data_IF_718190913814
#
_entry.id   IF_718190913814
#
_cell.length_a   1.000
_cell.length_b   1.000
_cell.length_c   1.000
_cell.angle_alpha   90.00
_cell.angle_beta   90.00
_cell.angle_gamma   90.00
#
_symmetry.space_group_name_H-M   'P 1'
#
loop_
_entity.id
_entity.type
_entity.pdbx_description
1 polymer ?
#
# COMPACT_ATOMS: atom_id res chain seq x y z
N UNK A 1 -21.64 17.67 28.73
CA UNK A 1 -21.52 17.18 27.37
C UNK A 1 -20.02 16.59 27.81
N UNK A 2 -19.51 15.28 27.02
CA UNK A 2 -18.52 14.47 27.24
C UNK A 2 -17.75 14.75 26.01
N UNK A 3 -16.67 14.97 25.57
CA UNK A 3 -15.85 15.00 24.33
C UNK A 3 -15.71 13.96 23.88
N UNK A 4 -15.98 12.99 22.80
CA UNK A 4 -15.48 11.93 22.23
C UNK A 4 -14.02 12.29 22.14
N UNK A 5 -12.90 11.77 22.88
CA UNK A 5 -11.85 11.64 21.95
C UNK A 5 -11.79 10.87 21.01
N UNK A 6 -11.64 11.39 19.42
CA UNK A 6 -11.85 10.50 18.50
C UNK A 6 -10.63 9.87 17.96
N UNK A 7 -10.32 8.67 18.01
CA UNK A 7 -9.28 7.75 18.16
C UNK A 7 -8.78 7.98 16.72
N UNK A 8 -7.22 7.63 16.64
CA UNK A 8 -6.77 8.06 15.50
C UNK A 8 -7.45 7.28 13.98
N UNK A 9 -7.22 8.75 13.19
CA UNK A 9 -7.76 8.89 12.14
C UNK A 9 -7.32 7.31 11.13
N UNK A 10 -8.11 6.46 10.79
CA UNK A 10 -7.99 4.77 9.98
C UNK A 10 -6.83 5.20 9.17
N UNK A 11 -6.22 6.29 8.76
CA UNK A 11 -5.43 6.44 7.90
C UNK A 11 -6.11 6.29 6.09
N UNK A 12 -5.63 6.78 5.02
CA UNK A 12 -6.18 6.19 3.54
C UNK A 12 -6.27 4.89 3.53
N UNK A 13 -7.26 4.33 3.12
CA UNK A 13 -7.97 3.28 2.13
C UNK A 13 -7.59 3.51 0.89
N UNK A 14 -7.42 2.26 0.74
CA UNK A 14 -7.30 1.65 -0.78
C UNK A 14 -8.31 1.82 -1.64
N UNK A 15 -8.07 2.64 -2.61
CA UNK A 15 -9.07 2.89 -3.56
C UNK A 15 -9.09 2.42 -4.81
N UNK A 16 -7.78 1.99 -5.47
CA UNK A 16 -7.45 1.32 -6.49
C UNK A 16 -6.40 0.41 -6.72
N UNK A 17 -6.13 -0.39 -7.55
CA UNK A 17 -4.82 -0.50 -8.37
C UNK A 17 -4.50 -0.16 -9.33
N UNK A 18 -3.63 0.17 -9.76
CA UNK A 18 -3.33 1.13 -11.02
C UNK A 18 -2.78 0.49 -11.88
N UNK A 19 -1.81 -0.30 -11.45
CA UNK A 19 -0.74 -1.46 -11.85
C UNK A 19 -0.76 -3.00 -10.86
N UNK A 20 -0.09 -3.59 -11.25
CA UNK A 20 0.17 -5.13 -10.53
C UNK A 20 0.93 -5.79 -11.32
N UNK A 21 2.19 -6.16 -11.13
CA UNK A 21 3.29 -6.88 -11.84
C UNK A 21 3.94 -7.95 -11.08
N UNK A 22 3.41 -9.31 -11.72
CA UNK A 22 3.98 -10.36 -10.54
C UNK A 22 5.07 -11.50 -11.34
N UNK A 23 6.16 -11.96 -10.87
CA UNK A 23 7.62 -12.04 -11.78
C UNK A 23 7.22 -13.51 -11.29
N UNK A 24 6.21 -14.06 -10.22
CA UNK A 24 6.34 -15.58 -9.61
C UNK A 24 5.05 -15.88 -9.84
N UNK A 25 4.86 -17.54 -9.83
CA UNK A 25 3.81 -17.94 -10.10
C UNK A 25 3.32 -18.23 -9.20
N UNK A 26 4.03 -18.91 -7.89
CA UNK A 26 3.50 -19.18 -6.36
C UNK A 26 4.45 -18.75 -5.38
N UNK A 27 3.53 -18.34 -4.22
CA UNK A 27 4.82 -17.81 -3.15
C UNK A 27 4.85 -19.53 -2.26
N UNK A 28 6.23 -19.73 -1.80
CA UNK A 28 6.78 -20.95 -0.97
C UNK A 28 5.84 -20.76 0.34
N UNK A 29 5.34 -21.81 0.95
CA UNK A 29 5.06 -21.67 2.42
C UNK A 29 6.48 -21.42 3.15
N UNK A 30 6.33 -20.73 4.32
CA UNK A 30 7.22 -20.12 5.02
C UNK A 30 8.15 -19.30 4.50
N UNK A 31 7.81 -19.10 3.46
CA UNK A 31 8.51 -18.08 2.66
C UNK A 31 8.25 -16.32 3.41
N UNK A 32 9.57 -15.22 3.48
CA UNK A 32 9.34 -14.34 4.05
C UNK A 32 9.54 -13.09 2.74
N UNK A 33 8.48 -12.31 2.92
CA UNK A 33 8.45 -11.45 1.81
C UNK A 33 8.56 -9.80 2.54
N UNK A 34 9.19 -8.92 1.75
CA UNK A 34 9.82 -8.08 2.10
C UNK A 34 8.67 -6.72 1.05
N UNK A 35 8.01 -6.24 1.70
CA UNK A 35 7.14 -5.20 0.88
C UNK A 35 8.15 -3.30 1.13
N UNK A 36 8.60 -2.53 0.36
CA UNK A 36 8.67 -1.70 0.25
C UNK A 36 7.81 -0.64 -0.55
N UNK A 37 6.88 0.40 -0.15
CA UNK A 37 6.06 1.13 -0.13
C UNK A 37 6.90 2.81 -0.19
N UNK A 38 6.45 3.73 -1.57
CA UNK A 38 6.95 5.32 -1.95
C UNK A 38 6.19 5.75 -2.15
N UNK A 39 5.63 6.69 -1.57
CA UNK A 39 4.41 7.79 -2.24
C UNK A 39 5.47 8.44 -3.62
N UNK A 40 4.53 8.27 -4.58
CA UNK A 40 5.67 8.71 -5.78
C UNK A 40 4.12 10.42 -6.47
N UNK A 41 3.33 10.12 -5.73
CA UNK A 41 2.09 11.49 -6.14
C UNK A 41 1.42 11.58 -4.99
N UNK A 42 1.36 12.62 -4.91
CA UNK A 42 0.91 13.13 -3.18
C UNK A 42 -0.32 14.73 -3.55
N UNK A 43 -1.39 14.38 -4.17
CA UNK A 43 -2.37 15.30 -3.99
C UNK A 43 -3.48 15.30 -3.41
N UNK A 44 -3.79 16.56 -2.65
CA UNK A 44 -4.92 16.67 -1.59
C UNK A 44 -4.82 15.15 -0.78
N UNK A 45 -6.21 14.45 -0.75
CA UNK A 45 -6.52 13.22 0.12
C UNK A 45 -6.00 12.10 -0.82
N UNK A 46 -5.68 11.83 -2.08
CA UNK A 46 -4.97 10.96 -2.76
C UNK A 46 -3.58 11.38 -3.37
N UNK A 47 -2.93 9.77 -2.91
CA UNK A 47 -2.03 9.24 -2.70
C UNK A 47 -1.85 8.19 -4.11
N UNK A 48 -0.53 8.34 -4.69
CA UNK A 48 -0.10 6.51 -5.41
C UNK A 48 1.20 6.70 -4.68
N UNK A 49 1.19 5.30 -4.69
CA UNK A 49 2.15 4.64 -4.21
C UNK A 49 2.68 3.33 -4.75
N UNK A 50 3.95 3.52 -5.04
CA UNK A 50 4.73 2.55 -5.79
C UNK A 50 5.07 0.96 -4.95
N UNK A 51 4.93 -0.05 -4.84
CA UNK A 51 5.07 -0.98 -4.27
C UNK A 51 6.15 -1.71 -4.63
N UNK A 52 7.19 -2.55 -4.44
CA UNK A 52 7.63 -3.65 -4.55
C UNK A 52 7.87 -4.58 -3.32
N UNK A 53 7.88 -5.87 -3.81
CA UNK A 53 7.52 -6.80 -2.96
C UNK A 53 9.00 -8.07 -3.52
N UNK A 54 9.69 -8.37 -2.65
CA UNK A 54 10.58 -8.83 -2.38
C UNK A 54 10.67 -10.02 -1.29
N UNK A 55 11.28 -11.00 -2.08
CA UNK A 55 11.37 -12.58 -1.44
C UNK A 55 12.93 -12.88 -1.50
N UNK A 56 13.59 -12.25 -0.35
CA UNK A 56 15.15 -12.03 0.00
C UNK A 56 15.49 -11.05 -1.24
N UNK A 57 16.49 -11.28 -2.35
CA UNK A 57 16.88 -10.56 -3.15
C UNK A 57 16.28 -10.33 -4.35
N UNK A 58 15.34 -11.05 -4.09
CA UNK A 58 14.52 -11.23 -5.96
C UNK A 58 13.05 -10.53 -5.79
N UNK A 59 13.13 -9.55 -6.67
CA UNK A 59 11.48 -9.02 -7.10
C UNK A 59 10.94 -9.65 -7.42
N UNK A 60 9.97 -9.79 -6.54
CA UNK A 60 8.95 -11.14 -7.22
C UNK A 60 7.31 -10.16 -7.13
N UNK A 61 7.35 -9.08 -7.04
CA UNK A 61 6.42 -8.28 -7.90
C UNK A 61 6.29 -6.88 -7.55
N UNK A 62 5.67 -6.18 -8.60
CA UNK A 62 5.22 -4.61 -8.63
C UNK A 62 3.52 -4.35 -8.25
N UNK A 63 3.60 -3.10 -7.72
CA UNK A 63 2.13 -2.41 -7.44
C UNK A 63 2.01 -1.17 -7.71
N UNK A 64 1.44 -0.64 -8.46
CA UNK A 64 0.90 0.94 -8.11
C UNK A 64 -0.16 1.16 -7.84
N UNK A 65 -0.52 1.43 -6.60
CA UNK A 65 -1.71 1.53 -5.86
C UNK A 65 -1.84 3.33 -5.78
N UNK A 66 -3.24 3.38 -5.76
CA UNK A 66 -3.89 4.65 -5.16
C UNK A 66 -4.52 4.79 -3.82
N UNK A 67 -4.66 5.45 -3.11
CA UNK A 67 -4.80 5.32 -1.79
C UNK A 67 -5.85 6.56 -1.57
N UNK A 68 -6.75 6.87 -0.86
CA UNK A 68 -7.54 7.99 -0.58
C UNK A 68 -7.68 7.95 0.85
N UNK A 69 -7.28 9.20 1.74
CA UNK A 69 -7.93 9.57 2.86
C UNK A 69 -9.25 10.32 2.87
N UNK A 70 -10.14 9.61 3.26
CA UNK A 70 -11.82 10.82 3.23
C UNK A 70 -11.69 11.67 4.72
N UNK A 71 -11.41 12.70 3.64
CA UNK A 71 -11.47 13.56 5.02
C UNK A 71 -13.16 13.76 5.54
N UNK A 72 -13.15 13.93 7.17
CA UNK A 72 -14.45 13.81 7.62
C UNK A 72 -14.86 15.09 7.82
#
# INVERSE_FOLDING_TARGET
MQRLEQGPDPGPGLQSIKKADFFIDSLPFGASITARAENTYSFENLREVSCELHMDKQLIGRATLQLFQASK
#
